data_IF_075012505212
#
_entry.id   IF_075012505212
#
_cell.length_a   1.000
_cell.length_b   1.000
_cell.length_c   1.000
_cell.angle_alpha   90.00
_cell.angle_beta   90.00
_cell.angle_gamma   90.00
#
_symmetry.space_group_name_H-M   'P 1'
#
loop_
_entity.id
_entity.type
_entity.pdbx_description
1 polymer ?
#
# COMPACT_ATOMS: atom_id res chain seq x y z
N UNK A 1 -7.97 -3.28 -6.19
CA UNK A 1 -7.32 -4.49 -7.33
C UNK A 1 -7.73 -5.44 -6.83
N UNK A 2 -8.49 -6.72 -8.15
CA UNK A 2 -8.94 -8.15 -8.25
C UNK A 2 -7.67 -8.87 -8.45
N UNK A 3 -8.05 -10.24 -7.43
CA UNK A 3 -7.55 -11.15 -8.25
C UNK A 3 -8.90 -12.26 -8.73
N UNK A 4 -8.88 -12.22 -10.17
CA UNK A 4 -10.28 -12.70 -10.51
C UNK A 4 -9.56 -14.68 -10.88
N UNK A 5 -8.79 -15.13 -10.30
CA UNK A 5 -8.44 -16.31 -10.51
C UNK A 5 -8.52 -16.70 -9.05
N UNK A 6 -9.30 -18.30 -9.12
CA UNK A 6 -9.64 -19.19 -8.15
C UNK A 6 -8.84 -20.00 -7.23
N UNK A 7 -7.25 -19.85 -8.23
CA UNK A 7 -6.50 -20.75 -7.72
C UNK A 7 -5.07 -19.57 -7.50
N UNK A 8 -5.23 -18.92 -6.80
CA UNK A 8 -4.23 -18.18 -6.10
C UNK A 8 -3.71 -18.13 -5.25
N UNK A 9 -1.46 -18.37 -5.47
CA UNK A 9 -1.18 -18.63 -3.97
C UNK A 9 -1.31 -17.68 -2.87
N UNK A 10 -1.19 -18.17 -1.79
CA UNK A 10 -1.41 -17.70 -0.37
C UNK A 10 -0.40 -16.23 -0.81
N UNK A 11 -0.68 -15.25 -0.05
CA UNK A 11 0.17 -13.89 -0.12
C UNK A 11 -0.06 -13.57 -1.62
N UNK A 12 -0.26 -13.29 -2.69
CA UNK A 12 -0.23 -13.38 -3.97
C UNK A 12 -1.25 -11.27 -4.11
N UNK A 13 -1.86 -11.63 -3.41
CA UNK A 13 -2.43 -9.65 -3.10
C UNK A 13 -1.91 -9.22 -2.73
N UNK A 14 -0.40 -9.31 -1.65
CA UNK A 14 0.20 -8.34 -1.16
C UNK A 14 1.52 -8.23 -2.31
N UNK A 15 1.79 -9.23 -2.35
CA UNK A 15 3.35 -9.09 -3.40
C UNK A 15 2.98 -8.42 -4.33
N UNK A 16 1.65 -8.84 -5.19
CA UNK A 16 1.02 -7.56 -6.52
C UNK A 16 1.00 -6.42 -6.00
N UNK A 17 0.35 -5.98 -4.65
CA UNK A 17 0.16 -5.06 -4.45
C UNK A 17 1.52 -3.94 -4.00
N UNK A 18 2.46 -4.96 -3.52
CA UNK A 18 4.02 -4.19 -3.21
C UNK A 18 4.09 -3.80 -4.73
N UNK A 19 4.51 -4.58 -5.37
CA UNK A 19 5.28 -4.80 -6.80
C UNK A 19 4.51 -3.40 -7.47
N UNK A 20 3.38 -3.50 -7.54
CA UNK A 20 2.95 -2.21 -8.08
C UNK A 20 2.50 -0.53 -7.53
N UNK A 21 2.93 -0.58 -5.98
CA UNK A 21 3.29 0.38 -4.73
C UNK A 21 4.91 0.70 -5.14
N UNK A 22 5.49 -0.59 -5.97
CA UNK A 22 7.04 0.19 -6.36
C UNK A 22 6.97 0.71 -7.43
N UNK A 23 6.63 0.13 -8.59
CA UNK A 23 6.33 1.23 -9.81
C UNK A 23 5.42 3.04 -10.41
N UNK A 24 4.57 2.70 -8.97
CA UNK A 24 4.54 3.74 -9.10
C UNK A 24 4.60 4.83 -7.87
N UNK A 25 5.81 4.71 -7.23
CA UNK A 25 6.61 5.69 -6.56
C UNK A 25 7.85 5.89 -7.15
N UNK A 26 8.39 4.79 -7.50
CA UNK A 26 10.16 4.78 -8.36
C UNK A 26 10.04 5.21 -9.83
N UNK A 27 9.20 4.62 -10.47
CA UNK A 27 9.24 4.65 -11.62
C UNK A 27 8.16 6.24 -12.10
N UNK A 28 7.25 5.57 -11.49
CA UNK A 28 6.23 7.16 -12.46
C UNK A 28 6.14 8.52 -11.44
N UNK A 29 7.35 8.50 -10.10
CA UNK A 29 7.77 9.64 -9.45
C UNK A 29 5.87 9.93 -8.21
N UNK A 30 5.19 8.90 -8.27
CA UNK A 30 3.74 9.39 -7.28
C UNK A 30 4.40 9.58 -6.35
N UNK A 31 3.62 10.72 -5.79
CA UNK A 31 3.90 10.78 -3.81
C UNK A 31 3.10 10.55 -3.36
N UNK A 32 1.41 10.23 -3.35
CA UNK A 32 0.72 9.80 -2.35
C UNK A 32 -0.39 8.85 -3.40
N UNK A 33 -0.62 7.74 -2.64
CA UNK A 33 -2.02 6.88 -3.36
C UNK A 33 -3.00 6.82 -2.63
N UNK A 34 -4.19 7.02 -3.34
CA UNK A 34 -5.51 6.48 -2.05
C UNK A 34 -6.31 5.63 -2.79
N UNK A 35 -6.84 4.97 -2.01
CA UNK A 35 -7.72 3.77 -2.30
C UNK A 35 -8.91 3.50 -1.33
N UNK A 36 -9.97 3.48 -2.25
CA UNK A 36 -11.20 3.16 -1.60
C UNK A 36 -11.40 1.67 -1.66
N UNK A 37 -11.63 1.68 -0.03
CA UNK A 37 -12.21 0.06 0.49
C UNK A 37 -13.52 0.02 0.93
N UNK A 38 -14.23 -0.92 0.07
CA UNK A 38 -15.91 -1.30 0.90
C UNK A 38 -15.41 -1.58 2.44
N UNK A 39 -16.69 -0.92 2.79
CA UNK A 39 -16.41 -1.57 4.40
C UNK A 39 -16.54 -3.31 5.24
N UNK A 40 -17.26 -3.62 4.21
CA UNK A 40 -17.09 -5.35 4.38
C UNK A 40 -16.12 -6.42 3.78
N UNK A 41 -15.16 -5.76 3.07
CA UNK A 41 -14.04 -6.18 2.99
C UNK A 41 -12.90 -6.22 3.17
N UNK A 42 -12.49 -6.86 4.21
CA UNK A 42 -12.01 -7.13 5.91
C UNK A 42 -10.65 -7.58 4.78
N UNK A 43 -10.51 -8.40 4.15
CA UNK A 43 -9.15 -9.05 3.55
C UNK A 43 -8.61 -8.15 2.57
N UNK A 44 -9.09 -7.24 1.87
CA UNK A 44 -8.60 -6.02 1.49
C UNK A 44 -8.26 -4.97 2.47
N UNK A 45 -8.87 -4.29 3.46
CA UNK A 45 -8.56 -3.44 4.54
C UNK A 45 -6.69 -4.00 5.25
N UNK A 46 -6.81 -5.20 5.44
CA UNK A 46 -5.49 -5.85 6.38
C UNK A 46 -4.89 -5.96 4.75
N UNK A 47 -5.06 -6.10 4.04
CA UNK A 47 -3.47 -6.11 2.90
C UNK A 47 -3.04 -4.37 3.06
N UNK A 48 -4.02 -3.89 2.78
CA UNK A 48 -3.65 -2.27 2.82
C UNK A 48 -3.13 -1.55 4.34
N UNK A 49 -3.57 -1.72 5.57
CA UNK A 49 -2.85 -1.43 6.47
C UNK A 49 -1.23 -2.24 6.55
N UNK A 50 -1.57 -3.53 6.35
CA UNK A 50 0.01 -4.36 5.83
C UNK A 50 0.75 -3.74 5.28
N UNK A 51 0.47 -2.93 4.37
CA UNK A 51 1.21 -1.95 3.08
C UNK A 51 1.89 -0.53 3.29
N UNK A 52 1.30 0.03 5.16
CA UNK A 52 1.57 1.24 5.26
C UNK A 52 0.60 2.12 5.04
N UNK A 53 -0.43 1.98 4.61
CA UNK A 53 -1.39 2.49 4.36
C UNK A 53 -2.61 2.93 5.58
N UNK A 54 -2.45 4.41 5.83
CA UNK A 54 -3.40 4.66 6.86
C UNK A 54 -5.23 5.09 6.23
N UNK A 55 -5.76 4.85 7.28
CA UNK A 55 -6.99 5.26 6.89
C UNK A 55 -7.13 6.66 7.09
N UNK A 56 -7.90 7.75 5.90
CA UNK A 56 -7.91 9.38 6.60
C UNK A 56 -9.37 9.68 6.03
N UNK A 57 -10.13 8.83 5.44
CA UNK A 57 -11.51 9.07 5.73
C UNK A 57 -12.36 7.73 6.09
N UNK A 58 -13.72 7.85 6.37
CA UNK A 58 -14.47 6.66 6.51
C UNK A 58 -15.82 6.99 6.36
N UNK A 59 -16.48 6.78 5.55
CA UNK A 59 -18.32 6.71 4.65
C UNK A 59 -19.02 5.16 5.25
N UNK A 60 -20.06 5.56 4.81
CA UNK A 60 -21.36 4.48 5.46
C UNK A 60 -20.83 3.40 4.31
N UNK A 61 -20.26 3.22 3.67
CA UNK A 61 -20.07 2.27 2.36
C UNK A 61 -18.43 2.01 2.58
N UNK A 62 -17.67 2.85 2.60
CA UNK A 62 -15.94 3.02 1.80
C UNK A 62 -15.52 3.48 3.07
N UNK A 63 -14.32 2.46 3.21
CA UNK A 63 -13.24 3.31 3.94
C UNK A 63 -12.07 4.08 2.93
N UNK A 64 -11.25 5.21 3.22
CA UNK A 64 -10.36 5.45 2.14
C UNK A 64 -8.82 6.07 2.98
N UNK A 65 -7.89 4.68 2.20
CA UNK A 65 -6.46 4.57 2.54
C UNK A 65 -6.18 5.54 2.17
N UNK A 66 -4.54 6.15 2.38
CA UNK A 66 -3.76 6.77 2.07
C UNK A 66 -2.36 6.47 2.30
N UNK A 67 -1.17 6.24 1.25
CA UNK A 67 0.27 5.98 1.60
C UNK A 67 1.12 6.90 0.78
N UNK A 68 1.76 7.52 1.18
CA UNK A 68 3.15 8.30 0.92
C UNK A 68 4.19 7.36 0.82
N UNK A 69 5.03 8.06 -0.28
CA UNK A 69 6.39 7.41 -0.88
C UNK A 69 7.05 6.93 0.04
N UNK A 70 6.88 8.35 1.33
CA UNK A 70 8.51 8.34 2.45
C UNK A 70 7.73 6.69 3.59
N UNK A 71 6.01 7.23 3.42
CA UNK A 71 5.36 5.73 4.75
C UNK A 71 5.91 4.64 3.83
N UNK A 72 5.67 4.19 2.56
CA UNK A 72 5.88 3.17 2.20
C UNK A 72 7.84 2.84 2.11
N UNK A 73 8.41 3.44 2.17
CA UNK A 73 10.29 3.51 2.17
C UNK A 73 10.22 3.12 3.45
N UNK A 74 9.65 3.96 4.59
CA UNK A 74 10.21 3.80 6.07
C UNK A 74 10.02 2.57 6.50
N UNK A 75 8.65 1.82 5.17
CA UNK A 75 8.12 0.52 6.24
C UNK A 75 9.04 -0.56 5.33
N UNK A 76 9.34 -0.49 4.81
CA UNK A 76 10.15 -1.86 3.41
C UNK A 76 11.38 -1.33 3.44
N UNK A 77 11.76 -0.31 3.20
CA UNK A 77 13.23 -0.16 3.15
C UNK A 77 14.20 0.57 3.86
N UNK A 78 14.01 1.05 5.13
CA UNK A 78 14.36 1.17 6.28
C UNK A 78 14.96 2.82 5.86
N UNK A 79 14.91 4.30 6.77
CA UNK A 79 15.89 4.79 5.90
C UNK A 79 17.41 4.82 6.09
N UNK A 80 18.06 4.79 4.89
CA UNK A 80 19.12 4.80 5.37
C UNK A 80 19.71 6.21 6.16
N UNK A 81 20.71 5.48 7.40
CA UNK A 81 21.49 6.80 7.90
C UNK A 81 22.18 7.29 7.24
N UNK A 82 21.39 8.66 6.84
CA UNK A 82 22.32 9.35 6.28
C UNK A 82 24.00 9.46 6.75
N UNK A 83 24.92 8.95 6.58
CA UNK A 83 25.87 8.98 7.01
C UNK A 83 26.62 10.79 6.36
N UNK A 84 26.13 11.39 7.71
CA UNK A 84 26.92 12.87 7.67
C UNK A 84 28.54 12.59 7.16
N UNK A 85 29.12 12.27 6.29
CA UNK A 85 30.51 13.25 6.09
C UNK A 85 30.20 14.15 6.22
N UNK A 86 30.88 14.47 7.81
CA UNK A 86 31.85 15.77 7.54
C UNK A 86 32.69 16.09 7.25
#
# INVERSE_FOLDING_TARGET
FYIGENSFSKGSGKRMLAFFLKQLFYEKGIKTINAKVLNQNLKSKLIHQHLGFSCINKSKEYSTFSLSRTKFECRFYKPYETKNYT
#
